data_IF_830796783754
#
_entry.id   IF_830796783754
#
_cell.length_a   1.000
_cell.length_b   1.000
_cell.length_c   1.000
_cell.angle_alpha   90.00
_cell.angle_beta   90.00
_cell.angle_gamma   90.00
#
_symmetry.space_group_name_H-M   'P 1'
#
loop_
_entity.id
_entity.type
_entity.pdbx_description
1 polymer ?
#
# COMPACT_ATOMS: atom_id res chain seq x y z
N UNK A 1 11.00 29.68 -9.26
CA UNK A 1 11.93 29.01 -10.30
C UNK A 1 12.22 27.85 -9.78
N UNK A 2 11.69 26.70 -10.56
CA UNK A 2 11.95 25.25 -10.63
C UNK A 2 13.70 25.32 -10.13
N UNK A 3 13.96 24.49 -8.54
CA UNK A 3 15.28 24.30 -8.52
C UNK A 3 15.29 22.68 -8.94
N UNK A 4 16.47 22.42 -9.68
CA UNK A 4 16.54 20.90 -9.98
C UNK A 4 17.06 20.11 -9.11
N UNK A 5 17.83 20.63 -8.23
CA UNK A 5 18.94 20.11 -7.55
C UNK A 5 17.97 19.89 -6.26
N UNK A 6 17.64 20.77 -5.72
CA UNK A 6 16.34 20.75 -4.63
C UNK A 6 15.17 19.63 -4.75
N UNK A 7 14.89 19.57 -6.40
CA UNK A 7 13.92 18.47 -6.45
C UNK A 7 14.71 17.07 -6.55
N UNK A 8 15.62 16.89 -7.26
CA UNK A 8 16.64 15.85 -6.72
C UNK A 8 17.23 15.25 -5.33
N UNK A 9 17.03 16.28 -4.91
CA UNK A 9 17.36 16.12 -3.55
C UNK A 9 16.28 15.79 -2.42
N UNK A 10 15.02 16.28 -2.33
CA UNK A 10 13.49 15.24 -2.16
C UNK A 10 13.17 14.28 -2.58
N UNK A 11 13.40 13.53 -3.76
CA UNK A 11 13.07 12.43 -4.72
C UNK A 11 14.13 11.44 -3.57
N UNK A 12 15.33 11.98 -3.59
CA UNK A 12 16.41 11.21 -2.69
C UNK A 12 15.93 10.36 -1.56
N UNK A 13 15.96 11.88 -0.73
CA UNK A 13 14.83 11.51 0.77
C UNK A 13 13.57 10.98 0.93
N UNK A 14 13.01 10.62 -0.55
CA UNK A 14 11.78 9.84 -0.28
C UNK A 14 11.87 8.70 -0.73
N UNK A 15 12.98 8.19 -1.39
CA UNK A 15 13.53 6.65 -1.33
C UNK A 15 13.80 6.74 -0.37
N UNK A 16 14.66 7.26 -0.09
CA UNK A 16 15.69 6.73 1.83
C UNK A 16 14.42 6.56 2.51
N UNK A 17 13.50 7.09 2.63
CA UNK A 17 12.26 6.86 3.92
C UNK A 17 11.30 6.22 3.98
N UNK A 18 11.02 5.82 1.96
CA UNK A 18 10.13 4.71 1.73
C UNK A 18 11.52 3.31 1.73
N UNK A 19 12.21 3.55 1.75
CA UNK A 19 13.28 2.02 2.13
C UNK A 19 13.38 2.00 3.38
N UNK A 20 13.48 2.89 4.52
CA UNK A 20 13.31 2.27 5.67
C UNK A 20 12.07 1.61 6.45
N UNK A 21 11.19 2.39 6.04
CA UNK A 21 9.52 1.87 6.14
C UNK A 21 9.18 0.00 5.26
N UNK A 22 10.18 -0.04 4.20
CA UNK A 22 10.05 -1.51 3.66
C UNK A 22 11.17 -2.49 4.69
N UNK A 23 11.82 -1.65 4.85
CA UNK A 23 12.81 -2.52 6.08
C UNK A 23 12.41 -3.01 7.65
N UNK A 24 11.52 -1.62 7.62
CA UNK A 24 11.02 -2.03 9.35
C UNK A 24 10.04 -3.66 8.97
N UNK A 25 9.57 -4.02 8.21
CA UNK A 25 8.19 -4.70 8.15
C UNK A 25 8.98 -5.95 7.02
N UNK A 26 9.98 -6.33 6.48
CA UNK A 26 10.68 -6.97 5.97
C UNK A 26 10.54 -8.38 5.87
N UNK A 27 10.33 -9.34 5.80
CA UNK A 27 10.15 -10.88 5.92
C UNK A 27 9.11 -11.26 6.46
N UNK A 28 8.10 -10.23 6.87
CA UNK A 28 6.65 -10.43 7.94
C UNK A 28 6.06 -11.21 7.51
N UNK A 29 5.53 -12.02 8.25
CA UNK A 29 4.95 -13.03 8.15
C UNK A 29 3.11 -12.43 7.64
N UNK A 30 3.32 -11.41 8.25
CA UNK A 30 1.41 -10.55 8.49
C UNK A 30 1.79 -8.95 8.46
N UNK A 31 1.36 -8.11 7.57
CA UNK A 31 1.26 -6.49 7.51
C UNK A 31 -0.06 -6.49 7.58
N UNK A 32 -0.38 -5.33 7.94
CA UNK A 32 -1.62 -4.63 8.11
C UNK A 32 -0.98 -3.27 8.17
N UNK A 33 -1.53 -2.82 6.40
CA UNK A 33 -1.78 -1.56 6.25
C UNK A 33 -2.92 -0.68 5.43
N UNK A 34 -2.76 0.62 6.21
CA UNK A 34 -3.86 1.27 5.25
C UNK A 34 -4.23 1.24 3.47
N UNK A 35 -5.22 1.33 3.05
CA UNK A 35 -5.86 0.91 1.69
C UNK A 35 -6.94 1.76 1.13
N UNK A 36 -6.99 3.12 1.70
CA UNK A 36 -8.09 4.04 1.70
C UNK A 36 -7.76 4.17 0.26
N UNK A 37 -7.29 4.69 -0.44
CA UNK A 37 -7.36 5.04 -1.58
C UNK A 37 -6.57 4.11 -2.90
N UNK A 38 -7.17 3.97 -4.28
CA UNK A 38 -6.20 3.69 -5.27
C UNK A 38 -5.39 4.32 -5.73
N UNK A 39 -4.56 4.11 -6.51
CA UNK A 39 -3.63 4.85 -7.65
C UNK A 39 -3.82 6.12 -8.17
N UNK A 40 -5.22 5.66 -8.83
CA UNK A 40 -5.98 6.72 -9.88
C UNK A 40 -6.83 7.69 -8.99
N UNK A 41 -7.00 7.36 -7.75
CA UNK A 41 -8.04 8.51 -7.10
C UNK A 41 -6.64 9.15 -6.15
N UNK A 42 -5.48 8.70 -5.83
CA UNK A 42 -4.67 9.30 -5.38
C UNK A 42 -4.05 10.31 -6.35
N UNK A 43 -3.76 10.04 -7.10
CA UNK A 43 -2.78 10.68 -8.63
C UNK A 43 -3.87 11.94 -9.00
N UNK A 44 -5.37 11.87 -9.01
CA UNK A 44 -6.47 12.78 -9.56
C UNK A 44 -6.66 13.95 -8.41
N UNK A 45 -7.06 13.44 -6.80
CA UNK A 45 -7.56 14.29 -6.34
C UNK A 45 -7.53 14.03 -5.18
N UNK A 46 -6.42 12.73 -4.21
CA UNK A 46 -6.13 12.58 -3.05
C UNK A 46 -4.61 12.53 -2.51
N UNK A 47 -3.87 13.29 -3.50
CA UNK A 47 -2.39 13.85 -3.17
C UNK A 47 -2.09 14.52 -2.34
N UNK A 48 -2.11 14.65 -1.01
CA UNK A 48 -1.57 15.21 0.09
C UNK A 48 -2.38 15.13 1.78
N UNK A 49 -3.73 14.12 1.40
CA UNK A 49 -4.58 14.14 2.14
C UNK A 49 -3.94 13.15 3.01
N UNK A 50 -2.47 12.36 3.46
CA UNK A 50 -2.35 11.67 4.55
C UNK A 50 -2.41 9.92 4.50
N UNK A 51 -2.80 9.46 3.34
CA UNK A 51 -2.84 8.20 2.92
C UNK A 51 -2.02 7.81 1.65
N UNK A 52 -1.87 6.50 1.83
CA UNK A 52 -1.07 5.92 0.77
C UNK A 52 -1.81 5.43 -0.07
N UNK A 53 -1.47 5.45 -1.43
CA UNK A 53 -2.18 4.67 -2.71
C UNK A 53 -1.89 3.11 -1.84
N UNK A 54 -2.96 2.24 -2.55
CA UNK A 54 -2.96 0.67 -2.16
C UNK A 54 -1.93 -0.23 -3.06
N UNK A 55 -1.75 0.54 -4.28
CA UNK A 55 -0.65 0.09 -5.18
C UNK A 55 0.40 0.21 -4.71
N UNK A 56 1.16 0.95 -3.72
CA UNK A 56 1.84 1.42 -3.67
C UNK A 56 2.30 0.28 -2.34
N UNK A 57 1.57 0.08 -1.36
CA UNK A 57 1.59 -0.81 -0.70
C UNK A 57 1.83 -2.04 -0.90
N UNK A 58 0.90 -2.40 -1.46
CA UNK A 58 1.15 -3.97 -2.08
C UNK A 58 2.82 -4.37 -2.96
N UNK A 59 2.75 -3.17 -3.64
CA UNK A 59 4.71 -3.25 -4.26
C UNK A 59 5.45 -3.41 -3.13
N UNK A 60 5.50 -2.17 -2.30
CA UNK A 60 6.24 -2.11 -1.13
C UNK A 60 6.14 -3.41 -0.07
N UNK A 61 5.59 -4.05 -0.07
CA UNK A 61 5.15 -5.35 0.97
C UNK A 61 5.85 -6.39 0.28
N UNK A 62 5.60 -6.91 -0.82
CA UNK A 62 6.05 -7.72 -1.98
C UNK A 62 7.28 -7.54 -2.43
N UNK A 63 7.82 -6.11 -2.60
CA UNK A 63 9.46 -6.31 -2.60
C UNK A 63 10.12 -6.74 -1.32
N UNK A 64 9.82 -5.72 0.13
CA UNK A 64 10.40 -6.35 1.15
C UNK A 64 9.70 -7.91 1.81
N UNK A 65 9.22 -8.99 0.97
CA UNK A 65 9.32 -10.12 0.94
C UNK A 65 7.90 -10.51 2.05
N UNK A 66 7.19 -9.98 2.21
CA UNK A 66 5.70 -9.95 3.25
C UNK A 66 5.20 -10.74 2.67
N UNK A 67 4.93 -11.91 3.54
CA UNK A 67 3.87 -13.20 2.95
C UNK A 67 2.53 -13.01 2.82
N UNK A 68 1.57 -12.24 3.99
CA UNK A 68 0.63 -11.86 3.65
C UNK A 68 0.22 -10.26 3.66
N UNK A 69 -0.36 -9.52 3.40
CA UNK A 69 -1.18 -8.49 3.50
C UNK A 69 -2.31 -8.47 3.58
N UNK A 70 -2.80 -7.62 4.97
CA UNK A 70 -3.80 -7.25 5.46
C UNK A 70 -4.37 -5.78 5.03
N UNK A 71 -5.01 -5.40 3.95
CA UNK A 71 -5.24 -4.02 3.71
C UNK A 71 -6.84 -3.42 4.34
N UNK A 72 -6.63 -2.67 5.31
CA UNK A 72 -7.58 -1.80 6.21
C UNK A 72 -7.74 -0.33 5.99
N UNK A 73 -8.67 -0.02 6.51
CA UNK A 73 -9.10 1.64 6.12
C UNK A 73 -9.45 1.64 4.52
N UNK A 74 -10.77 1.13 4.07
CA UNK A 74 -10.71 1.17 2.63
C UNK A 74 -11.77 2.63 2.88
N UNK A 75 -11.75 3.23 1.35
CA UNK A 75 -12.91 3.99 1.89
C UNK A 75 -13.91 3.66 2.21
N UNK A 76 -14.76 5.14 3.17
CA UNK A 76 -15.81 4.52 3.74
C UNK A 76 -16.96 4.16 2.96
N UNK A 77 -16.89 4.47 1.30
CA UNK A 77 -18.25 4.58 0.57
C UNK A 77 -17.87 3.41 -0.08
N UNK A 78 -16.92 2.62 -0.06
CA UNK A 78 -17.09 1.28 -0.84
C UNK A 78 -18.44 0.51 -0.39
N UNK A 79 -18.62 -0.67 -1.49
CA UNK A 79 -19.27 -1.96 -0.99
C UNK A 79 -18.40 -2.89 -1.11
N UNK A 80 -18.76 -4.03 -0.20
CA UNK A 80 -18.12 -5.34 -0.57
C UNK A 80 -17.68 -5.76 -1.90
N UNK A 81 -18.51 -5.55 -2.85
CA UNK A 81 -18.66 -6.32 -3.69
C UNK A 81 -17.39 -5.14 -4.69
N UNK A 82 -16.81 -3.96 -4.67
CA UNK A 82 -15.78 -2.98 -5.21
C UNK A 82 -14.69 -3.27 -4.43
N UNK A 83 -14.76 -3.69 -3.21
CA UNK A 83 -13.71 -4.21 -1.95
C UNK A 83 -13.12 -5.64 -2.28
N UNK A 84 -13.92 -6.74 -2.95
CA UNK A 84 -13.84 -8.06 -3.72
C UNK A 84 -12.90 -7.72 -5.15
N UNK A 85 -13.41 -7.18 -6.00
CA UNK A 85 -13.18 -6.87 -7.37
C UNK A 85 -11.69 -6.18 -6.95
N UNK A 86 -10.96 -5.07 -6.26
CA UNK A 86 -9.76 -4.64 -5.77
C UNK A 86 -9.07 -5.49 -5.29
N UNK A 87 -9.90 -6.48 -4.05
CA UNK A 87 -8.77 -8.12 -3.81
C UNK A 87 -8.39 -8.25 -4.86
N UNK A 88 -8.94 -8.49 -6.12
CA UNK A 88 -8.31 -9.23 -7.11
C UNK A 88 -7.35 -8.34 -8.35
N UNK A 89 -7.49 -7.39 -8.29
CA UNK A 89 -7.17 -6.68 -9.83
C UNK A 89 -5.71 -6.47 -8.49
N UNK A 90 -5.38 -6.09 -7.48
CA UNK A 90 -4.07 -5.69 -6.51
C UNK A 90 -3.43 -6.68 -6.71
N UNK A 91 -4.06 -8.15 -6.99
CA UNK A 91 -2.89 -9.70 -6.44
C UNK A 91 -1.44 -9.04 -7.52
N UNK A 92 -0.39 -9.20 -7.31
CA UNK A 92 0.54 -8.96 -7.94
C UNK A 92 0.71 -10.12 -8.89
N UNK A 93 0.82 -10.05 -10.06
CA UNK A 93 1.59 -11.33 -11.25
C UNK A 93 2.49 -11.69 -10.40
N UNK A 94 2.36 -13.01 -10.10
CA UNK A 94 4.36 -13.52 -10.09
C UNK A 94 4.74 -12.98 -8.98
N UNK A 95 4.21 -13.00 -7.88
CA UNK A 95 4.76 -12.35 -6.83
C UNK A 95 3.51 -13.59 -5.26
N UNK A 96 4.98 -13.98 -5.11
CA UNK A 96 4.05 -14.87 -3.45
C UNK A 96 3.80 -13.99 -2.39
N UNK A 97 2.55 -13.32 -2.51
CA UNK A 97 2.10 -12.60 -1.58
C UNK A 97 0.98 -12.73 -1.77
N UNK A 98 0.03 -13.10 -0.25
CA UNK A 98 -1.43 -13.33 0.18
C UNK A 98 -2.08 -11.45 0.38
N UNK A 99 -3.14 -11.09 -0.73
CA UNK A 99 -3.65 -9.71 -0.73
C UNK A 99 -5.20 -10.08 -0.59
N UNK A 100 -5.51 -9.26 0.53
CA UNK A 100 -6.85 -9.40 0.97
C UNK A 100 -7.40 -8.07 1.39
N UNK A 101 -8.36 -7.52 1.73
CA UNK A 101 -8.75 -6.69 2.89
C UNK A 101 -9.52 -7.62 3.92
N UNK A 102 -9.11 -6.66 5.59
CA UNK A 102 -9.41 -6.94 6.76
C UNK A 102 -10.96 -6.45 6.83
N UNK A 103 -11.57 -7.24 7.35
CA UNK A 103 -12.98 -6.77 7.61
C UNK A 103 -13.55 -7.05 9.72
N UNK A 104 -14.56 -6.22 9.58
CA UNK A 104 -15.07 -6.41 11.01
C UNK A 104 -14.94 -7.86 11.71
N UNK A 105 -14.42 -8.15 13.01
CA UNK A 105 -14.31 -9.70 13.66
C UNK A 105 -13.60 -10.55 12.76
N UNK A 106 -12.70 -10.28 11.71
CA UNK A 106 -11.68 -10.94 11.26
C UNK A 106 -10.55 -11.37 12.15
N UNK A 107 -10.39 -12.63 12.64
CA UNK A 107 -8.81 -13.37 13.26
C UNK A 107 -8.14 -13.85 12.21
N UNK A 108 -6.61 -13.56 12.63
CA UNK A 108 -5.78 -14.07 12.04
C UNK A 108 -4.62 -14.46 12.72
N UNK A 109 -4.54 -15.68 12.47
CA UNK A 109 -3.40 -16.52 13.16
C UNK A 109 -1.76 -16.57 12.31
N UNK A 110 -0.86 -16.13 13.11
CA UNK A 110 0.33 -15.86 12.90
C UNK A 110 1.44 -16.72 12.41
#
# INVERSE_FOLDING_TARGET
AYDEAMAREGDQVAREENERVEEFFKGADLLIHDAQYTLAEYETTKTGWGHSAMEHAVNAAARAGVKRLALFHHEPLRTDAELDELSETLRPRGKKIDVFFAREGMQIHV
#
